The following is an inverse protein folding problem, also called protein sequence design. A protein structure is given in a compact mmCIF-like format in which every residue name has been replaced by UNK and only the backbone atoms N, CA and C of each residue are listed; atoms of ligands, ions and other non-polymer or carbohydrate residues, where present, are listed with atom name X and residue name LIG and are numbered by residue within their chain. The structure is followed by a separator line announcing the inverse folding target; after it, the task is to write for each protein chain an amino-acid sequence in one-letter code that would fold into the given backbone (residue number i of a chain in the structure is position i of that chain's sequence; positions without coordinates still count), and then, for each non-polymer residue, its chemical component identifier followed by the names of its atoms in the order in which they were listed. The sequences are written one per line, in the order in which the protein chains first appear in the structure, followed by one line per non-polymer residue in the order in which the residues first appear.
data_IF_551566294999
#
_entry.id   IF_551566294999
#
_cell.length_a   1.000
_cell.length_b   1.000
_cell.length_c   1.000
_cell.angle_alpha   90.00
_cell.angle_beta   90.00
_cell.angle_gamma   90.00
#
_symmetry.space_group_name_H-M   'P 1'
#
loop_
_entity.id
_entity.type
_entity.pdbx_description
1 polymer ?
#
# COMPACT_ATOMS: atom_id res chain seq x y z
N UNK A 1 -19.39 -40.68 -10.03
CA UNK A 1 -19.35 -39.31 -8.95
C UNK A 1 -19.07 -38.53 -8.89
N UNK A 2 -19.97 -37.15 -9.53
CA UNK A 2 -19.93 -36.14 -9.50
C UNK A 2 -19.61 -35.27 -8.20
N UNK A 3 -18.55 -34.63 -8.95
CA UNK A 3 -17.05 -34.12 -8.11
C UNK A 3 -17.88 -33.01 -7.71
N UNK A 4 -19.08 -32.77 -6.36
CA UNK A 4 -19.19 -31.21 -5.66
C UNK A 4 -17.89 -29.99 -6.21
N UNK A 5 -17.59 -29.53 -7.57
CA UNK A 5 -17.08 -28.46 -7.24
C UNK A 5 -17.14 -27.38 -6.13
N UNK A 6 -16.94 -27.85 -4.92
CA UNK A 6 -16.90 -26.96 -3.86
C UNK A 6 -16.44 -25.34 -4.33
N UNK A 7 -17.08 -24.41 -4.55
CA UNK A 7 -16.97 -22.85 -5.14
C UNK A 7 -16.45 -22.14 -3.84
N UNK A 8 -15.42 -22.13 -3.72
CA UNK A 8 -14.68 -21.05 -2.96
C UNK A 8 -15.43 -19.63 -2.93
N UNK A 9 -15.94 -18.71 -2.04
CA UNK A 9 -16.43 -17.34 -2.23
C UNK A 9 -15.29 -16.70 -2.27
N UNK A 10 -14.86 -15.70 -2.85
CA UNK A 10 -13.41 -14.91 -2.67
C UNK A 10 -14.25 -13.81 -2.18
N UNK A 11 -13.60 -12.96 -1.60
CA UNK A 11 -14.11 -11.48 -1.39
C UNK A 11 -12.68 -10.66 -2.15
N UNK A 12 -13.84 -10.27 -3.49
CA UNK A 12 -13.10 -9.43 -4.15
C UNK A 12 -14.03 -7.75 -3.44
N UNK A 13 -14.39 -7.48 -2.64
CA UNK A 13 -14.83 -6.43 -2.20
C UNK A 13 -13.68 -5.58 -1.92
N UNK A 14 -12.59 -5.93 -0.98
CA UNK A 14 -11.46 -5.49 -0.67
C UNK A 14 -10.54 -5.34 -1.86
N UNK A 15 -10.31 -5.87 -2.96
CA UNK A 15 -9.88 -5.74 -4.18
C UNK A 15 -10.06 -5.04 -4.36
N UNK A 16 -11.63 -4.42 -4.91
CA UNK A 16 -12.13 -3.63 -5.68
C UNK A 16 -11.59 -2.42 -5.16
N UNK A 17 -11.71 -2.08 -3.31
CA UNK A 17 -11.56 -0.74 -2.88
C UNK A 17 -10.00 -0.78 -2.87
N UNK A 18 -8.95 -1.33 -3.01
CA UNK A 18 -7.34 -1.11 -2.64
C UNK A 18 -7.17 -0.88 -4.84
N UNK A 19 -8.02 -1.51 -5.31
CA UNK A 19 -7.52 -1.10 -7.20
C UNK A 19 -8.19 0.43 -7.40
N UNK A 20 -9.42 0.41 -6.48
CA UNK A 20 -9.84 2.09 -6.74
C UNK A 20 -9.54 3.08 -6.10
N UNK A 21 -8.48 2.17 -5.17
CA UNK A 21 -7.38 3.36 -4.43
C UNK A 21 -5.86 3.56 -5.12
N UNK A 22 -5.82 2.55 -5.75
CA UNK A 22 -4.59 2.54 -6.91
C UNK A 22 -4.90 3.60 -7.64
N UNK A 23 -5.92 3.50 -8.63
CA UNK A 23 -6.20 4.69 -9.14
C UNK A 23 -6.38 6.10 -8.78
N UNK A 24 -6.57 6.67 -7.67
CA UNK A 24 -7.00 7.50 -7.17
C UNK A 24 -5.58 8.28 -6.55
N UNK A 25 -5.15 7.59 -6.43
CA UNK A 25 -3.24 7.92 -5.98
C UNK A 25 -2.63 7.67 -6.78
N UNK A 26 -2.67 7.41 -7.87
CA UNK A 26 -1.98 7.10 -9.06
C UNK A 26 -2.15 8.71 -9.84
N UNK A 27 -3.67 9.19 -9.66
CA UNK A 27 -3.55 10.54 -10.22
C UNK A 27 -2.84 11.27 -8.90
N UNK A 28 -3.23 11.61 -7.73
CA UNK A 28 -2.63 12.01 -7.15
C UNK A 28 -1.16 12.50 -6.80
N UNK A 29 -0.63 11.27 -6.78
CA UNK A 29 0.97 11.31 -6.64
C UNK A 29 1.42 11.62 -7.99
N UNK A 30 0.65 11.45 -9.67
CA UNK A 30 1.63 11.81 -10.73
C UNK A 30 1.49 13.42 -10.73
N UNK A 31 -0.29 14.04 -10.14
CA UNK A 31 -0.24 15.37 -10.75
C UNK A 31 0.76 16.01 -9.70
N UNK A 32 1.08 15.70 -8.56
CA UNK A 32 2.07 16.54 -7.76
C UNK A 32 3.22 16.36 -8.34
N UNK A 33 3.94 14.93 -9.05
CA UNK A 33 4.99 14.88 -9.69
C UNK A 33 5.01 15.74 -10.74
N UNK A 34 4.02 16.37 -11.54
CA UNK A 34 3.81 17.47 -12.58
C UNK A 34 4.01 18.84 -12.09
N UNK A 35 3.37 18.78 -10.57
CA UNK A 35 3.57 20.02 -10.32
C UNK A 35 5.58 20.74 -9.73
N UNK A 36 6.14 19.47 -8.83
CA UNK A 36 7.37 19.75 -8.65
C UNK A 36 8.30 19.66 -9.88
N UNK A 37 8.01 18.77 -10.87
CA UNK A 37 8.69 18.94 -12.46
C UNK A 37 8.49 20.39 -12.65
N UNK A 38 7.39 20.99 -12.97
CA UNK A 38 7.20 22.94 -13.24
C UNK A 38 7.96 23.22 -12.04
N UNK A 39 8.10 23.48 -11.29
CA UNK A 39 8.82 24.69 -10.25
C UNK A 39 10.31 23.95 -10.57
N UNK A 40 10.60 22.93 -10.82
CA UNK A 40 12.20 22.65 -11.36
C UNK A 40 12.14 23.56 -12.34
N UNK A 41 11.11 23.45 -13.76
CA UNK A 41 11.41 24.04 -14.78
C UNK A 41 11.25 25.72 -14.65
N UNK A 42 10.33 26.27 -14.04
CA UNK A 42 10.14 27.61 -13.78
C UNK A 42 9.38 28.26 -11.90
N UNK A 43 10.86 28.45 -11.03
CA UNK A 43 11.20 28.57 -9.82
C UNK A 43 10.43 29.62 -9.20
N UNK A 44 9.62 30.37 -9.99
CA UNK A 44 8.08 31.25 -9.65
C UNK A 44 6.60 30.77 -9.04
N UNK A 45 7.03 29.35 -9.92
CA UNK A 45 6.04 28.66 -9.48
C UNK A 45 6.06 27.43 -7.79
N UNK A 46 6.93 27.93 -7.48
CA UNK A 46 7.12 27.75 -5.32
C UNK A 46 6.25 28.51 -4.81
N UNK A 47 5.64 29.61 -5.23
CA UNK A 47 4.43 30.56 -4.88
C UNK A 47 4.73 31.56 -3.88
N UNK A 48 5.97 31.03 -3.42
CA UNK A 48 6.52 31.85 -2.24
C UNK A 48 5.54 31.31 -0.73
N UNK A 49 4.79 29.88 -0.89
CA UNK A 49 4.41 28.98 0.03
C UNK A 49 4.82 28.29 0.48
N UNK A 50 5.57 28.48 2.05
CA UNK A 50 6.28 27.16 2.56
C UNK A 50 5.96 25.69 2.57
N UNK A 51 4.91 25.30 2.39
CA UNK A 51 3.94 23.95 2.36
C UNK A 51 3.53 23.80 0.24
N UNK A 52 4.03 24.44 -0.41
CA UNK A 52 3.89 24.25 -1.62
C UNK A 52 5.84 23.89 -2.34
N UNK A 53 6.34 24.33 -1.65
CA UNK A 53 7.99 24.49 -2.03
C UNK A 53 8.40 23.20 -2.53
N UNK A 54 9.25 22.79 -3.87
CA UNK A 54 9.77 22.04 -4.20
C UNK A 54 10.22 21.10 -3.42
N UNK A 55 10.68 21.50 -1.92
CA UNK A 55 11.63 20.47 -1.10
C UNK A 55 10.08 19.88 -0.16
N UNK A 56 9.26 20.30 0.07
CA UNK A 56 8.12 19.60 0.65
C UNK A 56 7.03 19.20 -0.48
N UNK A 57 6.99 19.17 -1.40
CA UNK A 57 6.17 18.68 -2.42
C UNK A 57 6.81 17.46 -2.49
N UNK A 58 8.43 17.15 -2.94
CA UNK A 58 9.30 16.26 -3.48
C UNK A 58 8.99 14.98 -2.66
N UNK A 59 9.07 15.02 -1.00
CA UNK A 59 8.82 13.93 -0.30
C UNK A 59 7.68 12.99 -0.49
N UNK A 60 6.85 14.74 -0.36
CA UNK A 60 5.34 14.15 -0.79
C UNK A 60 4.49 13.43 -1.83
N UNK A 61 5.61 13.39 -3.31
CA UNK A 61 5.41 13.07 -4.54
C UNK A 61 5.76 11.60 -4.10
N UNK A 62 7.16 11.12 -3.90
CA UNK A 62 7.62 9.84 -3.68
C UNK A 62 6.88 9.21 -2.87
N UNK A 63 6.17 9.58 -1.44
CA UNK A 63 5.54 9.15 -0.74
C UNK A 63 3.87 8.48 -1.43
N UNK A 64 3.41 9.26 -2.31
CA UNK A 64 2.58 9.37 -2.95
C UNK A 64 2.08 8.17 -3.63
N UNK A 65 3.11 8.16 -4.63
CA UNK A 65 3.91 7.44 -5.72
C UNK A 65 4.19 5.50 -5.59
N UNK A 66 4.67 5.68 -4.55
CA UNK A 66 5.67 4.88 -3.97
C UNK A 66 4.38 3.80 -3.12
N UNK A 67 4.16 4.64 -1.81
CA UNK A 67 3.47 4.00 -0.87
C UNK A 67 1.81 4.02 -1.32
N UNK A 68 1.23 4.94 -1.29
CA UNK A 68 -0.14 5.01 -2.35
C UNK A 68 -0.24 4.55 -3.10
N UNK A 69 0.09 4.83 -4.67
CA UNK A 69 -0.06 4.28 -5.25
C UNK A 69 0.35 2.83 -5.39
N UNK A 70 1.65 2.63 -5.66
CA UNK A 70 2.23 1.53 -6.00
C UNK A 70 2.07 0.17 -4.86
N UNK A 71 1.82 0.66 -3.41
CA UNK A 71 1.18 -0.40 -2.16
C UNK A 71 -0.29 -0.43 -2.51
N UNK A 72 -0.48 0.46 -2.54
CA UNK A 72 -2.38 0.25 -3.13
C UNK A 72 -2.53 -1.15 -3.87
N UNK A 73 -1.65 -0.67 -5.32
CA UNK A 73 -1.80 -1.96 -6.44
C UNK A 73 -1.20 -2.67 -5.84
N UNK A 74 0.07 -3.33 -5.17
CA UNK A 74 0.96 -4.54 -4.67
C UNK A 74 -0.74 -5.15 -3.78
N UNK A 75 -1.16 -4.58 -2.45
CA UNK A 75 -2.18 -4.99 -1.75
C UNK A 75 -3.70 -5.87 -2.80
N UNK A 76 -3.61 -4.87 -3.60
CA UNK A 76 -5.15 -5.11 -4.86
C UNK A 76 -4.33 -6.84 -5.78
N UNK A 77 -2.90 -6.76 -5.93
CA UNK A 77 -2.45 -7.82 -6.63
C UNK A 77 -2.76 -8.92 -5.77
N UNK A 78 -1.96 -9.19 -4.45
CA UNK A 78 -1.74 -9.94 -3.52
C UNK A 78 -3.15 -10.15 -3.01
N UNK A 79 -4.10 -9.65 -2.54
CA UNK A 79 -5.12 -10.16 -2.04
C UNK A 79 -6.07 -10.59 -3.41
N UNK A 80 -5.90 -10.75 -4.33
CA UNK A 80 -6.51 -11.21 -5.15
C UNK A 80 -5.79 -12.67 -5.72
N UNK A 81 -4.65 -12.13 -6.15
CA UNK A 81 -3.86 -13.48 -6.70
C UNK A 81 -4.07 -14.44 -5.59
N UNK A 82 -3.48 -14.49 -4.14
CA UNK A 82 -3.01 -15.16 -3.24
C UNK A 82 -4.68 -16.12 -2.95
N UNK A 83 -5.67 -15.39 -2.92
CA UNK A 83 -7.05 -16.18 -2.65
C UNK A 83 -7.01 -17.31 -4.14
N UNK A 84 -6.38 -17.12 -5.25
CA UNK A 84 -7.12 -17.99 -6.22
C UNK A 84 -6.16 -19.19 -6.80
N UNK A 85 -4.93 -18.58 -6.27
CA UNK A 85 -3.29 -19.60 -6.17
C UNK A 85 -3.92 -20.59 -4.69
N UNK A 86 -4.05 -20.16 -3.64
CA UNK A 86 -4.41 -20.86 -2.52
C UNK A 86 -5.75 -22.11 -2.76
N UNK A 87 -6.67 -20.94 -3.75
CA UNK A 87 -8.06 -21.94 -3.61
C UNK A 87 -8.76 -21.69 -2.22
N UNK A 88 -8.26 -20.84 -2.10
CA UNK A 88 -9.10 -20.38 -0.39
C UNK A 88 -9.50 -19.15 -0.87
N UNK A 89 -10.87 -18.38 0.55
CA UNK A 89 -10.90 -17.26 0.64
C UNK A 89 -9.95 -16.85 1.73
N UNK A 90 -9.47 -15.32 1.32
CA UNK A 90 -9.06 -14.75 2.57
C UNK A 90 -9.47 -15.09 4.13
N UNK A 91 -8.20 -15.02 4.76
CA UNK A 91 -8.37 -15.61 6.02
C UNK A 91 -8.81 -14.95 7.17
N UNK A 92 -9.50 -13.40 7.19
CA UNK A 92 -10.37 -12.28 8.05
C UNK A 92 -10.72 -11.35 7.18
N UNK A 93 -11.66 -11.25 7.08
CA UNK A 93 -12.66 -10.12 6.44
C UNK A 93 -12.70 -8.80 6.98
N UNK A 94 -12.47 -9.24 8.22
CA UNK A 94 -12.12 -7.90 9.38
C UNK A 94 -10.84 -7.08 8.99
N UNK A 95 -9.89 -7.89 9.11
CA UNK A 95 -8.29 -7.94 8.92
C UNK A 95 -7.61 -7.35 7.77
N UNK A 96 -8.83 -7.86 6.90
CA UNK A 96 -8.74 -6.88 5.19
C UNK A 96 -9.22 -5.57 5.33
N UNK A 97 -10.28 -4.96 6.34
CA UNK A 97 -11.04 -4.21 6.61
C UNK A 97 -9.98 -2.76 7.16
N UNK A 98 -9.58 -3.12 8.50
CA UNK A 98 -8.62 -2.49 8.94
C UNK A 98 -7.32 -2.48 8.12
N UNK A 99 -6.83 -3.39 7.27
CA UNK A 99 -5.61 -2.96 6.88
C UNK A 99 -5.85 -1.75 5.54
N UNK A 100 -6.72 -2.10 4.81
CA UNK A 100 -7.09 -0.99 3.92
C UNK A 100 -7.28 0.42 4.44
N UNK A 101 -8.36 0.55 5.57
CA UNK A 101 -8.64 1.59 6.17
C UNK A 101 -7.34 2.31 6.93
N UNK A 102 -6.34 1.68 7.68
CA UNK A 102 -5.10 2.04 8.45
C UNK A 102 -4.41 2.40 7.25
N UNK A 103 -4.25 1.53 5.70
CA UNK A 103 -3.24 2.07 4.91
C UNK A 103 -3.93 3.40 4.61
N UNK A 104 -4.94 4.22 4.25
CA UNK A 104 -5.34 4.54 3.40
C UNK A 104 -5.40 6.21 4.60
N UNK A 105 -5.70 6.07 5.99
CA UNK A 105 -5.23 6.91 7.08
C UNK A 105 -3.69 6.99 7.35
N UNK A 106 -2.86 6.33 7.06
CA UNK A 106 -1.27 6.32 7.27
C UNK A 106 -0.95 7.27 5.79
N UNK A 107 -1.83 6.72 4.72
CA UNK A 107 -1.57 8.05 3.01
C UNK A 107 -1.59 9.12 3.44
N UNK A 108 -2.88 9.72 3.82
CA UNK A 108 -3.46 10.80 4.28
C UNK A 108 -3.13 11.52 5.69
N UNK A 109 -2.74 11.00 6.53
CA UNK A 109 -0.82 11.26 7.57
C UNK A 109 0.16 11.99 6.82
N UNK A 110 0.56 10.90 5.77
CA UNK A 110 1.77 11.75 5.15
C UNK A 110 1.27 12.75 4.18
N UNK A 111 0.19 12.94 3.75
CA UNK A 111 -0.29 13.60 2.68
C UNK A 111 -0.66 15.52 3.33
N UNK A 112 -0.36 15.10 5.25
CA UNK A 112 -0.33 15.91 6.21
C UNK A 112 0.54 16.84 6.37
N UNK A 113 1.43 15.53 6.90
CA UNK A 113 3.01 15.93 7.38
C UNK A 113 3.80 16.78 6.65
N UNK A 114 3.96 15.97 5.80
CA UNK A 114 4.97 16.20 4.55
C UNK A 114 4.70 17.56 4.24
N UNK A 115 4.16 18.25 3.68
CA UNK A 115 3.85 19.52 3.06
C UNK A 115 4.17 20.78 4.55
N UNK A 116 3.51 20.28 5.69
CA UNK A 116 4.06 21.02 6.80
C UNK A 116 5.47 20.58 7.41
N UNK A 117 6.28 20.00 6.54
CA UNK A 117 7.92 20.15 6.99
C UNK A 117 8.21 19.19 7.82
N UNK A 118 7.23 18.19 8.65
CA UNK A 118 7.17 17.38 9.99
C UNK A 118 8.05 15.82 9.04
N UNK A 119 9.22 15.75 8.91
CA UNK A 119 9.69 14.46 8.42
C UNK A 119 11.12 14.44 8.88
N UNK A 120 11.87 13.78 9.20
CA UNK A 120 12.92 13.00 9.71
C UNK A 120 14.37 12.81 8.33
N UNK A 121 14.09 13.21 6.89
CA UNK A 121 14.80 13.56 6.16
C UNK A 121 15.61 12.70 5.06
N UNK A 122 15.20 11.21 5.73
CA UNK A 122 15.93 9.87 5.03
C UNK A 122 14.89 9.75 3.98
N UNK A 123 15.53 9.51 2.61
CA UNK A 123 14.68 9.21 1.65
C UNK A 123 14.01 7.97 1.93
N UNK A 124 12.12 7.83 1.37
CA UNK A 124 11.69 6.75 1.44
C UNK A 124 11.18 5.95 2.87
N UNK A 125 11.58 6.81 4.02
CA UNK A 125 11.31 7.06 5.37
C UNK A 125 11.05 8.12 6.12
N UNK A 126 10.82 9.34 5.14
CA UNK A 126 10.08 10.29 5.48
C UNK A 126 9.41 11.30 6.51
N UNK A 127 8.47 9.72 6.89
CA UNK A 127 7.26 9.79 7.84
C UNK A 127 8.22 10.10 9.36
N UNK A 128 7.59 10.73 10.19
CA UNK A 128 7.60 10.75 11.85
C UNK A 128 7.22 9.15 12.42
N UNK A 129 7.94 8.56 13.77
CA UNK A 129 7.54 7.69 14.31
C UNK A 129 6.43 7.55 14.46
N UNK A 130 5.14 8.58 15.12
CA UNK A 130 3.77 7.68 15.40
C UNK A 130 3.44 7.16 13.88
N UNK A 131 3.34 7.58 12.56
CA UNK A 131 2.89 7.26 11.76
C UNK A 131 3.94 5.91 11.32
N UNK A 132 5.15 6.00 11.70
CA UNK A 132 5.59 4.50 11.42
C UNK A 132 5.74 3.07 12.27
N UNK A 133 5.43 3.69 13.24
CA UNK A 133 4.56 2.58 14.57
C UNK A 133 3.06 2.06 13.83
N UNK A 134 1.98 3.50 13.12
CA UNK A 134 1.08 2.91 12.37
C UNK A 134 1.32 2.06 11.33
N UNK A 135 2.79 2.12 10.55
CA UNK A 135 2.46 1.58 9.45
C UNK A 135 3.14 0.37 9.96
N UNK A 136 4.29 0.20 10.85
CA UNK A 136 4.32 -1.57 11.63
C UNK A 136 3.53 -2.27 11.81
N UNK A 137 2.37 -1.81 12.38
CA UNK A 137 1.06 -2.48 13.11
C UNK A 137 0.30 -2.76 11.69
N UNK A 138 0.11 -1.98 10.66
CA UNK A 138 -0.75 -2.24 9.90
C UNK A 138 -0.21 -3.02 8.97
N UNK A 139 1.16 -3.15 8.43
CA UNK A 139 1.32 -4.23 8.04
C UNK A 139 1.78 -5.49 8.90
N UNK A 140 1.72 -5.51 10.08
CA UNK A 140 2.04 -7.24 10.65
C UNK A 140 0.20 -7.40 10.47
N UNK A 141 -1.14 -6.40 10.64
CA UNK A 141 -2.18 -7.10 10.21
C UNK A 141 -2.24 -7.61 9.00
N UNK A 142 -1.46 -6.71 7.77
CA UNK A 142 -1.66 -7.63 6.17
C UNK A 142 -1.03 -9.50 6.36
N UNK A 143 -0.17 -9.08 6.77
CA UNK A 143 1.08 -10.45 7.18
C UNK A 143 0.29 -11.36 7.80
N UNK A 144 -0.37 -11.41 9.11
CA UNK A 144 -1.41 -12.13 9.61
C UNK A 144 -2.40 -12.47 8.26
N UNK A 145 -2.96 -11.91 7.86
CA UNK A 145 -4.18 -12.19 6.93
C UNK A 145 -3.64 -12.84 5.99
N UNK A 146 -2.31 -12.48 5.37
CA UNK A 146 -1.96 -13.14 4.04
C UNK A 146 -1.12 -14.80 4.74
N UNK A 147 -0.48 -14.76 5.33
CA UNK A 147 -0.21 -15.90 6.27
C UNK A 147 -1.38 -16.69 6.80
N UNK A 148 -2.41 -16.48 7.30
CA UNK A 148 -3.27 -16.57 7.41
C UNK A 148 -4.26 -17.90 6.05
N UNK A 149 -4.06 -17.26 5.38
CA UNK A 149 -4.51 -17.67 3.98
C UNK A 149 -3.85 -19.03 3.42
N UNK A 150 -2.76 -18.30 3.81
CA UNK A 150 -1.60 -19.74 2.77
C UNK A 150 -1.55 -20.84 3.89
N UNK A 151 -1.94 -20.75 5.04
CA UNK A 151 -2.11 -22.01 6.26
C UNK A 151 -3.53 -22.38 5.76
N UNK A 152 -4.67 -21.90 5.51
CA UNK A 152 -5.69 -22.76 4.79
C UNK A 152 -6.09 -23.13 3.51
N UNK A 153 -4.41 -22.85 2.52
CA UNK A 153 -4.85 -23.11 1.17
C UNK A 153 -5.10 -24.11 0.80
N UNK A 154 -5.90 -24.90 0.15
CA UNK A 154 -5.95 -26.19 -0.72
C UNK A 154 -5.04 -27.20 -1.06
N UNK A 155 -4.49 -25.97 -1.90
CA UNK A 155 -3.13 -26.29 -2.65
C UNK A 155 -1.72 -27.23 -2.45
N UNK A 156 -1.33 -28.03 -2.28
CA UNK A 156 -0.18 -28.82 -1.66
C UNK A 156 1.14 -27.76 -2.09
N UNK A 157 1.45 -27.45 -2.96
CA UNK A 157 2.63 -26.83 -3.98
C UNK A 157 2.07 -25.56 -3.61
N UNK A 158 2.93 -24.32 -3.49
CA UNK A 158 2.84 -23.15 -3.58
C UNK A 158 3.39 -22.80 -4.81
N UNK A 159 2.62 -21.62 -5.62
CA UNK A 159 2.82 -21.22 -7.02
C UNK A 159 3.65 -20.41 -6.36
N UNK A 160 4.87 -19.93 -7.25
CA UNK A 160 6.00 -18.66 -7.21
C UNK A 160 6.13 -17.97 -6.80
N UNK A 161 4.90 -17.11 -7.28
CA UNK A 161 4.52 -15.48 -6.79
C UNK A 161 4.06 -15.60 -5.34
N UNK A 162 3.74 -16.67 -4.95
CA UNK A 162 3.59 -16.60 -3.32
C UNK A 162 4.89 -16.58 -2.73
N UNK A 163 6.00 -16.98 -3.18
CA UNK A 163 7.02 -17.19 -2.44
C UNK A 163 7.84 -15.34 -2.34
N UNK A 164 7.68 -14.53 -3.82
CA UNK A 164 7.64 -13.40 -3.60
C UNK A 164 7.11 -12.41 -3.14
N UNK A 165 5.61 -12.84 -2.99
CA UNK A 165 4.75 -12.12 -1.49
C UNK A 165 5.83 -11.94 -0.11
N UNK A 166 5.76 -13.41 0.16
CA UNK A 166 6.37 -13.59 1.45
C UNK A 166 7.63 -12.74 2.16
N UNK A 167 8.43 -13.11 0.66
CA UNK A 167 9.77 -12.58 1.22
C UNK A 167 9.72 -10.97 1.04
N UNK A 168 8.75 -10.31 -0.15
CA UNK A 168 8.20 -8.64 0.08
C UNK A 168 7.76 -8.82 1.82
N UNK A 169 6.94 -9.16 1.84
CA UNK A 169 6.29 -8.93 3.36
C UNK A 169 7.33 -9.01 4.47
N UNK A 170 8.07 -10.19 4.87
CA UNK A 170 9.00 -10.31 5.78
C UNK A 170 10.28 -9.24 5.49
N UNK A 171 10.82 -8.49 4.28
CA UNK A 171 11.55 -7.95 4.05
C UNK A 171 11.64 -6.73 4.29
N UNK A 172 10.62 -6.52 3.82
CA UNK A 172 9.91 -4.94 4.05
C UNK A 172 9.47 -4.58 5.33
N UNK A 173 8.96 -5.56 6.45
CA UNK A 173 8.84 -5.23 7.81
C UNK A 173 10.26 -5.72 8.39
N UNK A 174 11.61 -6.21 7.72
CA UNK A 174 12.47 -6.10 8.84
C UNK A 174 13.59 -4.80 8.13
N UNK A 175 13.16 -3.78 7.34
CA UNK A 175 13.64 -2.70 6.77
C UNK A 175 13.04 -1.68 7.20
N UNK A 176 12.01 -1.65 7.50
CA UNK A 176 11.08 -0.47 8.04
C UNK A 176 12.01 -0.62 9.63
#
# INVERSE_FOLDING_TARGET
MEQKLDRVAYDDKIVRQFTIATVLWAVVGMLVGVVIAAQLAHWPLNFGISWLTFGRLRPLHTNAVIFAFAGNAIFAGIYYSTQRLCKARMFSDALSKIHFWGWQLIIVAAALTLPLGISVSKEYAELEWPIDVAIALIWVVFAINFFGTLARRRERHLYVALWFYIATILTIAMLH
#
